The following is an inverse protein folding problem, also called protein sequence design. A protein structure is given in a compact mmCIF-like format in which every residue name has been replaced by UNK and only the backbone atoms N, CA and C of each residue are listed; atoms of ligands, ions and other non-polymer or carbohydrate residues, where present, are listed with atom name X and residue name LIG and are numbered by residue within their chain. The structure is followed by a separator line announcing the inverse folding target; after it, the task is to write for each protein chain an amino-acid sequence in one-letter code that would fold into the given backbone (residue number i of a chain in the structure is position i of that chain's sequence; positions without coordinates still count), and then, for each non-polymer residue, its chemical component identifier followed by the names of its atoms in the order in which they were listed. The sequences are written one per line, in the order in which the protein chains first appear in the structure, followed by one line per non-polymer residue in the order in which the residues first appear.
data_IF_345703460267
#
_entry.id   IF_345703460267
#
_cell.length_a   1.000
_cell.length_b   1.000
_cell.length_c   1.000
_cell.angle_alpha   90.00
_cell.angle_beta   90.00
_cell.angle_gamma   90.00
#
_symmetry.space_group_name_H-M   'P 1'
#
loop_
_entity.id
_entity.type
_entity.pdbx_description
1 polymer ?
#
# COMPACT_ATOMS: atom_id res chain seq x y z
N UNK A 1 -19.77 7.03 5.49
CA UNK A 1 -21.60 7.22 5.97
C UNK A 1 -21.86 6.66 4.25
N UNK A 2 -21.77 7.26 3.37
CA UNK A 2 -22.53 7.32 2.01
C UNK A 2 -22.95 5.66 1.56
N UNK A 3 -22.02 4.53 1.85
CA UNK A 3 -22.20 3.29 2.10
C UNK A 3 -23.05 2.93 3.18
N UNK A 4 -23.19 3.61 4.42
CA UNK A 4 -23.85 3.25 5.06
C UNK A 4 -25.52 3.37 5.31
N UNK A 5 -25.56 4.02 4.36
CA UNK A 5 -27.11 4.78 4.24
C UNK A 5 -27.77 3.96 2.88
N UNK A 6 -28.37 3.64 3.14
CA UNK A 6 -29.61 3.29 2.30
C UNK A 6 -29.99 4.20 1.14
N UNK A 7 -30.56 5.23 1.09
CA UNK A 7 -30.42 6.35 0.07
C UNK A 7 -29.05 6.33 -0.79
N UNK A 8 -28.47 6.72 -0.06
CA UNK A 8 -27.17 7.05 -0.72
C UNK A 8 -26.28 6.41 -1.30
N UNK A 9 -26.28 4.68 -0.81
CA UNK A 9 -25.30 3.80 -0.77
C UNK A 9 -25.43 3.34 -2.37
N UNK A 10 -26.12 3.54 -3.73
CA UNK A 10 -26.27 3.24 -4.26
C UNK A 10 -25.36 4.60 -5.15
N UNK A 11 -25.90 5.55 -4.94
CA UNK A 11 -24.77 7.07 -5.53
C UNK A 11 -23.09 6.88 -5.51
N UNK A 12 -22.96 6.85 -3.88
CA UNK A 12 -21.94 6.49 -3.20
C UNK A 12 -20.88 5.46 -3.63
N UNK A 13 -21.53 4.26 -4.25
CA UNK A 13 -21.04 3.38 -4.77
C UNK A 13 -20.58 3.20 -6.27
N UNK A 14 -21.29 3.84 -7.07
CA UNK A 14 -20.93 4.82 -8.51
C UNK A 14 -19.86 5.83 -8.21
N UNK A 15 -19.99 6.38 -7.35
CA UNK A 15 -18.58 7.62 -7.52
C UNK A 15 -17.26 7.01 -6.70
N UNK A 16 -17.44 6.46 -5.76
CA UNK A 16 -16.20 5.02 -5.45
C UNK A 16 -15.54 4.62 -6.66
N UNK A 17 -16.58 3.98 -7.59
CA UNK A 17 -16.01 3.24 -8.46
C UNK A 17 -15.19 3.99 -9.84
N UNK A 18 -16.15 5.19 -10.23
CA UNK A 18 -15.38 5.90 -11.39
C UNK A 18 -14.04 6.61 -10.05
N UNK A 19 -14.00 7.16 -9.09
CA UNK A 19 -12.84 7.17 -8.31
C UNK A 19 -11.56 6.25 -8.46
N UNK A 20 -11.89 4.93 -8.09
CA UNK A 20 -10.90 4.34 -8.53
C UNK A 20 -10.34 3.71 -9.88
N UNK A 21 -11.62 3.75 -10.84
CA UNK A 21 -11.25 3.98 -12.49
C UNK A 21 -10.14 4.61 -12.86
N UNK A 22 -10.58 5.96 -12.38
CA UNK A 22 -9.65 7.69 -12.38
C UNK A 22 -8.11 7.06 -11.80
N UNK A 23 -8.15 6.43 -10.51
CA UNK A 23 -6.63 6.43 -9.93
C UNK A 23 -5.81 5.03 -10.77
N UNK A 24 -6.78 4.06 -11.05
CA UNK A 24 -5.94 2.99 -12.04
C UNK A 24 -4.98 3.83 -13.29
N UNK A 25 -6.48 4.55 -13.86
CA UNK A 25 -5.60 5.35 -15.23
C UNK A 25 -4.52 6.38 -14.87
N UNK A 26 -4.76 6.95 -14.08
CA UNK A 26 -3.15 7.95 -13.55
C UNK A 26 -2.32 7.18 -12.91
N UNK A 27 -2.07 6.31 -11.87
CA UNK A 27 -1.53 5.95 -11.21
C UNK A 27 -0.96 4.29 -11.71
N UNK A 28 -1.71 3.81 -12.32
CA UNK A 28 -1.76 2.43 -12.86
C UNK A 28 -1.67 1.46 -11.62
N UNK A 29 -2.23 1.32 -10.80
CA UNK A 29 -2.66 1.31 -8.93
C UNK A 29 -3.84 0.08 -9.39
N UNK A 30 -3.75 -1.37 -9.74
CA UNK A 30 -4.61 -1.97 -9.98
C UNK A 30 -5.52 -2.62 -8.25
N UNK A 31 -6.17 -1.49 -7.97
CA UNK A 31 -6.94 -1.97 -6.78
C UNK A 31 -8.04 -1.34 -7.32
N UNK A 32 -8.47 -1.41 -8.42
CA UNK A 32 -9.66 -0.75 -9.06
C UNK A 32 -10.96 -2.25 -9.15
N UNK A 33 -9.89 -3.60 -9.02
CA UNK A 33 -10.27 -5.02 -9.24
C UNK A 33 -11.04 -4.99 -7.67
N UNK A 34 -10.13 -4.59 -6.54
CA UNK A 34 -10.51 -5.14 -5.14
C UNK A 34 -11.60 -4.60 -4.86
N UNK A 35 -11.45 -3.18 -4.96
CA UNK A 35 -12.57 -2.09 -4.71
C UNK A 35 -13.94 -2.11 -5.51
N UNK A 36 -13.83 -2.98 -6.92
CA UNK A 36 -15.17 -3.25 -7.41
C UNK A 36 -15.93 -4.15 -6.81
N UNK A 37 -14.86 -5.22 -6.49
CA UNK A 37 -15.59 -6.53 -5.63
C UNK A 37 -16.43 -5.81 -4.04
N UNK A 38 -15.65 -4.96 -3.38
CA UNK A 38 -16.07 -4.74 -2.23
C UNK A 38 -16.98 -3.99 -2.05
N UNK A 39 -17.33 -3.27 -3.43
CA UNK A 39 -18.60 -2.44 -3.31
C UNK A 39 -19.88 -3.33 -4.37
N UNK A 40 -19.96 -4.16 -4.90
CA UNK A 40 -20.74 -5.21 -5.44
C UNK A 40 -21.38 -5.51 -4.07
N UNK A 41 -20.24 -6.15 -2.85
CA UNK A 41 -20.49 -6.34 -2.22
C UNK A 41 -21.34 -5.93 -1.38
N UNK A 42 -21.06 -4.48 -0.94
CA UNK A 42 -22.19 -3.61 -0.30
C UNK A 42 -23.69 -3.23 -0.86
N UNK A 43 -23.72 -3.38 -2.89
CA UNK A 43 -24.45 -3.24 -3.02
C UNK A 43 -25.79 -4.40 -3.65
N UNK A 44 -25.39 -5.51 -3.59
CA UNK A 44 -25.75 -6.98 -4.03
C UNK A 44 -26.74 -7.32 -3.08
N UNK A 45 -28.13 -7.86 -3.22
CA UNK A 45 -28.73 -8.39 -2.81
C UNK A 45 -28.92 -10.05 -2.80
N UNK A 46 -27.91 -10.77 -1.87
CA UNK A 46 -27.73 -12.60 -1.85
C UNK A 46 -28.85 -13.27 -2.19
N UNK A 47 -29.89 -12.32 -1.04
CA UNK A 47 -31.10 -14.06 -0.76
C UNK A 47 -32.11 -13.36 -2.01
N UNK A 48 -32.04 -12.40 -3.10
CA UNK A 48 -33.06 -12.61 -4.16
C UNK A 48 -32.63 -13.88 -5.18
N UNK A 49 -33.76 -14.90 -5.40
CA UNK A 49 -33.51 -15.55 -6.80
C UNK A 49 -33.13 -15.53 -7.82
N UNK A 50 -33.55 -14.46 -8.12
CA UNK A 50 -33.13 -13.60 -9.70
C UNK A 50 -32.13 -12.76 -9.89
N UNK A 51 -31.23 -12.69 -8.59
CA UNK A 51 -29.97 -11.98 -8.60
C UNK A 51 -29.04 -13.16 -9.08
N UNK A 52 -29.22 -14.30 -9.08
CA UNK A 52 -28.51 -16.07 -9.02
C UNK A 52 -28.65 -16.14 -10.05
N UNK A 53 -28.90 -15.74 -11.31
CA UNK A 53 -29.08 -16.10 -12.39
C UNK A 53 -28.48 -14.39 -13.12
N UNK A 54 -28.63 -13.69 -12.82
CA UNK A 54 -27.77 -12.26 -13.21
C UNK A 54 -26.47 -12.13 -13.02
N UNK A 55 -25.90 -13.02 -11.79
CA UNK A 55 -24.96 -12.81 -11.14
C UNK A 55 -23.78 -13.93 -12.29
N UNK A 56 -24.30 -15.20 -12.35
CA UNK A 56 -24.34 -16.04 -13.37
C UNK A 56 -23.49 -15.90 -14.30
N UNK A 57 -24.68 -14.86 -15.20
CA UNK A 57 -24.52 -14.35 -16.60
C UNK A 57 -23.54 -13.33 -16.23
N UNK A 58 -23.17 -12.38 -15.34
CA UNK A 58 -21.88 -11.31 -15.53
C UNK A 58 -21.11 -11.99 -15.04
N UNK A 59 -20.73 -12.66 -14.25
CA UNK A 59 -19.52 -13.72 -14.17
C UNK A 59 -18.82 -14.30 -15.24
N UNK A 60 -19.96 -14.57 -15.98
CA UNK A 60 -19.39 -15.32 -17.45
C UNK A 60 -18.79 -14.51 -18.25
N UNK A 61 -19.50 -13.22 -18.24
CA UNK A 61 -18.83 -12.04 -18.91
C UNK A 61 -17.61 -11.48 -18.21
N UNK A 62 -17.35 -11.53 -17.08
CA UNK A 62 -16.64 -11.38 -16.04
C UNK A 62 -15.12 -12.27 -16.48
N UNK A 63 -15.81 -13.11 -16.81
CA UNK A 63 -14.32 -14.72 -16.74
C UNK A 63 -13.67 -14.56 -18.33
N UNK A 64 -14.79 -13.74 -19.65
CA UNK A 64 -14.61 -13.59 -20.94
C UNK A 64 -13.85 -12.28 -20.58
N UNK A 65 -14.08 -11.02 -20.40
CA UNK A 65 -13.29 -10.36 -20.31
C UNK A 65 -11.99 -10.40 -19.74
N UNK A 66 -11.97 -11.01 -18.45
CA UNK A 66 -10.61 -11.78 -18.22
C UNK A 66 -9.21 -12.04 -19.22
N UNK A 67 -10.40 -13.68 -19.72
CA UNK A 67 -9.42 -14.15 -20.87
C UNK A 67 -9.23 -13.22 -21.65
N UNK A 68 -9.94 -12.84 -22.47
CA UNK A 68 -9.65 -11.75 -23.44
C UNK A 68 -8.52 -10.14 -23.19
N UNK A 69 -8.23 -9.73 -21.99
CA UNK A 69 -7.53 -9.29 -21.73
C UNK A 69 -5.87 -10.01 -21.14
N UNK A 70 -6.29 -11.37 -20.89
CA UNK A 70 -4.90 -12.18 -20.85
C UNK A 70 -4.33 -12.34 -22.08
N UNK A 71 -5.15 -12.72 -23.27
CA UNK A 71 -4.74 -12.82 -24.07
C UNK A 71 -4.56 -11.85 -25.52
N UNK A 72 -5.18 -10.41 -24.80
CA UNK A 72 -5.09 -9.20 -25.37
C UNK A 72 -3.09 -8.87 -24.90
N UNK A 73 -3.19 -9.42 -23.53
CA UNK A 73 -1.89 -8.88 -23.08
C UNK A 73 -0.76 -9.75 -23.82
N UNK A 74 -0.95 -11.12 -23.93
CA UNK A 74 -0.23 -12.05 -24.60
C UNK A 74 0.33 -11.31 -25.86
N UNK A 75 -0.64 -10.88 -27.01
CA UNK A 75 -0.58 -10.44 -28.15
C UNK A 75 0.34 -9.02 -28.21
N UNK A 76 0.29 -7.91 -26.72
CA UNK A 76 1.29 -7.23 -26.44
C UNK A 76 2.40 -7.23 -26.10
N UNK A 77 2.83 -8.42 -25.62
CA UNK A 77 4.06 -8.94 -25.37
C UNK A 77 5.14 -9.57 -26.37
N UNK A 78 4.07 -10.70 -27.46
CA UNK A 78 4.46 -11.10 -28.41
C UNK A 78 4.85 -10.08 -29.70
N UNK A 79 4.36 -9.03 -29.66
CA UNK A 79 4.91 -7.61 -30.58
C UNK A 79 5.86 -6.66 -30.11
N UNK A 80 6.23 -6.74 -29.03
CA UNK A 80 6.99 -6.28 -27.72
C UNK A 80 6.63 -4.51 -27.72
N UNK A 81 5.76 -4.24 -27.67
CA UNK A 81 5.03 -2.84 -27.40
C UNK A 81 5.27 -2.31 -26.26
N UNK A 82 5.48 -0.80 -26.26
CA UNK A 82 6.20 -0.36 -25.27
C UNK A 82 5.19 -0.83 -23.37
N UNK A 83 5.69 -1.03 -22.39
CA UNK A 83 5.75 -1.41 -21.00
C UNK A 83 4.27 -0.62 -20.77
N UNK A 84 4.65 0.84 -20.79
CA UNK A 84 4.19 2.09 -20.45
C UNK A 84 2.38 1.83 -20.95
N UNK A 85 2.71 1.35 -22.94
CA UNK A 85 1.17 1.64 -23.18
C UNK A 85 0.47 -0.04 -23.05
N UNK A 86 1.38 -1.08 -22.37
CA UNK A 86 0.24 -1.62 -22.34
C UNK A 86 -0.13 -2.16 -20.59
N UNK A 87 0.40 -1.52 -19.91
CA UNK A 87 0.15 -1.45 -18.62
C UNK A 87 -1.69 -0.60 -18.77
N UNK A 88 -1.77 0.34 -19.34
CA UNK A 88 -2.58 1.46 -19.68
C UNK A 88 -4.02 0.62 -20.36
N UNK A 89 -3.85 0.10 -21.27
CA UNK A 89 -4.74 -0.97 -22.21
C UNK A 89 -4.99 -1.93 -21.79
N UNK A 90 -4.37 -2.60 -20.20
CA UNK A 90 -4.70 -3.69 -19.91
C UNK A 90 -5.52 -3.37 -18.91
N UNK A 91 -5.37 -2.31 -18.25
CA UNK A 91 -6.25 -1.54 -17.26
C UNK A 91 -7.37 -1.09 -17.48
N UNK A 92 -7.33 -0.38 -18.78
CA UNK A 92 -9.01 -0.30 -19.41
C UNK A 92 -9.80 -1.03 -19.92
N UNK A 93 -9.10 -2.29 -20.55
CA UNK A 93 -9.89 -3.45 -20.71
C UNK A 93 -10.60 -4.13 -19.56
N UNK A 94 -9.69 -4.46 -18.14
CA UNK A 94 -9.98 -4.69 -17.65
C UNK A 94 -11.25 -4.08 -16.59
N UNK A 95 -11.11 -2.23 -16.56
CA UNK A 95 -11.93 -1.92 -15.86
C UNK A 95 -13.48 -1.77 -16.85
N UNK A 96 -13.56 -1.79 -17.93
CA UNK A 96 -14.87 -2.00 -19.40
C UNK A 96 -15.49 -3.34 -18.17
N UNK A 97 -14.90 -4.19 -17.96
CA UNK A 97 -15.57 -6.06 -17.93
C UNK A 97 -16.02 -4.91 -16.89
N UNK A 98 -15.72 -4.75 -15.58
CA UNK A 98 -15.87 -4.30 -14.41
C UNK A 98 -16.97 -3.04 -13.90
N UNK A 99 -17.01 -1.90 -15.07
CA UNK A 99 -18.03 -1.21 -15.34
C UNK A 99 -19.55 -2.08 -16.03
N UNK A 100 -19.34 -2.73 -17.07
CA UNK A 100 -20.38 -3.93 -17.49
C UNK A 100 -20.70 -4.71 -16.46
N UNK A 101 -20.21 -5.34 -15.64
CA UNK A 101 -20.98 -6.40 -14.70
C UNK A 101 -21.10 -5.15 -13.39
N UNK A 102 -20.76 -4.36 -12.89
CA UNK A 102 -21.04 -3.13 -12.02
C UNK A 102 -22.52 -2.76 -12.52
N UNK A 103 -23.03 -2.24 -13.88
CA UNK A 103 -24.12 -1.86 -14.34
C UNK A 103 -25.44 -2.87 -14.36
N UNK A 104 -25.02 -3.72 -14.57
CA UNK A 104 -26.01 -4.98 -14.89
C UNK A 104 -26.11 -5.24 -13.25
N UNK A 105 -25.31 -5.78 -12.37
CA UNK A 105 -26.06 -5.41 -11.12
C UNK A 105 -26.89 -4.16 -10.55
N UNK A 106 -26.49 -3.16 -10.61
CA UNK A 106 -26.74 -1.78 -10.65
C UNK A 106 -28.69 -1.92 -11.02
N UNK A 107 -28.59 -1.94 -11.78
CA UNK A 107 -29.74 -1.73 -13.11
C UNK A 107 -30.95 -2.89 -11.99
N UNK A 108 -30.44 -4.02 -10.85
CA UNK A 108 -31.25 -4.97 -10.63
C UNK A 108 -31.13 -4.83 -9.02
N UNK A 109 -30.76 -3.42 -8.62
CA UNK A 109 -30.34 -2.99 -7.16
C UNK A 109 -31.83 -2.34 -6.51
N UNK A 110 -32.47 -3.50 -5.69
CA UNK A 110 -33.23 -2.80 -4.70
C UNK A 110 -32.88 -3.02 -3.32
N UNK A 111 -32.87 -1.36 -2.78
CA UNK A 111 -32.41 -0.88 -1.70
C UNK A 111 -33.08 -1.39 -0.42
N UNK A 112 -32.27 -1.86 0.07
CA UNK A 112 -32.98 -3.10 1.48
C UNK A 112 -32.10 -2.49 2.93
N UNK A 113 -32.89 -1.76 3.88
CA UNK A 113 -32.35 -2.08 5.36
C UNK A 113 -31.33 -2.60 5.46
N UNK A 114 -29.98 -2.42 6.18
CA UNK A 114 -29.51 -3.36 6.81
C UNK A 114 -29.73 -3.53 7.87
N UNK A 115 -30.09 -4.66 8.32
CA UNK A 115 -30.15 -5.01 9.55
C UNK A 115 -28.75 -5.44 9.86
N UNK A 116 -27.91 -4.87 11.62
CA UNK A 116 -26.92 -5.24 11.76
C UNK A 116 -27.03 -6.13 12.75
N UNK A 117 -27.14 -7.31 13.16
CA UNK A 117 -26.73 -8.52 14.31
C UNK A 117 -25.55 -7.71 15.37
N UNK A 118 -25.63 -8.13 16.81
CA UNK A 118 -24.37 -7.18 17.39
C UNK A 118 -23.66 -8.04 17.03
N UNK A 119 -23.40 -9.17 17.08
CA UNK A 119 -21.83 -10.06 17.17
C UNK A 119 -21.41 -9.43 15.68
N UNK A 120 -21.97 -9.60 14.42
CA UNK A 120 -20.68 -9.23 13.40
C UNK A 120 -20.56 -7.64 13.25
N UNK A 121 -20.85 -6.54 14.41
CA UNK A 121 -21.04 -5.30 14.07
C UNK A 121 -19.95 -5.12 15.25
N UNK A 122 -19.89 -5.84 16.12
CA UNK A 122 -18.82 -6.05 17.31
C UNK A 122 -17.41 -6.49 16.70
N UNK A 123 -17.59 -7.26 16.26
CA UNK A 123 -16.40 -8.16 15.61
C UNK A 123 -15.71 -7.05 14.18
N UNK A 124 -16.62 -6.70 13.26
CA UNK A 124 -16.30 -5.47 12.06
C UNK A 124 -15.62 -4.19 12.99
N UNK A 125 -15.71 -3.77 14.35
CA UNK A 125 -15.49 -2.50 14.98
C UNK A 125 -13.91 -3.06 15.85
N UNK A 126 -13.77 -3.81 16.39
CA UNK A 126 -12.42 -4.56 16.41
C UNK A 126 -11.83 -4.72 15.31
N UNK A 127 -12.04 -4.92 14.34
CA UNK A 127 -11.51 -4.72 13.17
C UNK A 127 -11.10 -3.80 12.52
N UNK A 128 -12.14 -2.72 12.62
CA UNK A 128 -11.73 -1.25 12.35
C UNK A 128 -10.97 -0.50 13.47
N UNK A 129 -11.23 -0.73 14.48
CA UNK A 129 -10.49 -0.09 15.46
C UNK A 129 -8.97 -0.57 15.06
N UNK A 130 -8.28 -1.95 15.20
CA UNK A 130 -7.10 -2.32 14.55
C UNK A 130 -6.20 -1.66 13.15
N UNK A 131 -7.04 -2.01 12.59
CA UNK A 131 -6.84 -1.21 11.24
C UNK A 131 -7.09 0.56 11.23
N UNK A 132 -7.17 1.20 12.18
CA UNK A 132 -7.39 2.12 12.35
C UNK A 132 -5.98 2.79 12.84
N UNK A 133 -5.78 1.78 13.94
CA UNK A 133 -4.60 1.66 14.67
C UNK A 133 -3.20 2.03 13.95
N UNK A 134 -3.61 0.60 13.07
CA UNK A 134 -2.29 0.54 12.35
C UNK A 134 -1.82 1.38 10.84
N UNK A 135 -3.25 2.00 11.18
CA UNK A 135 -2.85 3.36 9.68
C UNK A 135 -2.12 4.33 10.47
N UNK A 136 -2.74 4.69 11.76
CA UNK A 136 -2.96 5.79 12.56
C UNK A 136 -0.83 5.45 13.25
N UNK A 137 -0.56 4.58 12.92
CA UNK A 137 0.98 4.51 13.64
C UNK A 137 2.19 5.29 13.48
N UNK A 138 2.00 6.06 11.85
CA UNK A 138 2.98 7.00 11.44
C UNK A 138 2.80 8.31 12.01
N UNK A 139 1.79 8.53 12.75
CA UNK A 139 1.63 10.10 13.23
C UNK A 139 2.29 9.88 15.03
N UNK A 140 2.21 8.50 15.50
CA UNK A 140 2.49 8.39 16.93
C UNK A 140 4.15 7.81 16.92
N UNK A 141 4.64 7.70 15.84
CA UNK A 141 6.36 7.34 15.55
C UNK A 141 6.64 5.66 15.08
N UNK A 142 5.29 5.10 15.21
CA UNK A 142 5.55 3.20 15.13
C UNK A 142 6.09 3.15 13.22
N UNK A 143 6.31 3.53 12.85
CA UNK A 143 6.80 3.40 11.17
C UNK A 143 6.18 4.14 10.67
N UNK A 144 6.71 4.80 9.33
CA UNK A 144 6.05 5.26 8.00
C UNK A 144 6.02 4.75 6.73
N UNK A 145 6.25 3.46 6.67
CA UNK A 145 6.14 2.67 5.71
C UNK A 145 4.99 1.84 5.54
N UNK A 146 4.33 0.96 4.96
CA UNK A 146 2.97 0.67 4.73
C UNK A 146 1.78 0.80 5.30
N UNK A 147 1.94 1.94 5.13
CA UNK A 147 0.25 2.86 5.94
C UNK A 147 -0.55 3.12 4.58
N UNK A 148 -1.68 4.15 4.94
CA UNK A 148 -2.14 4.85 3.68
C UNK A 148 -1.42 5.93 3.56
N UNK A 149 -0.57 6.41 3.81
CA UNK A 149 0.46 7.11 3.63
C UNK A 149 1.28 7.07 2.07
N UNK A 150 0.26 6.11 1.65
CA UNK A 150 0.91 5.69 0.18
C UNK A 150 0.96 6.81 -0.69
N UNK A 151 1.61 6.92 -1.49
CA UNK A 151 1.27 8.04 -2.60
C UNK A 151 1.50 9.61 -1.95
N UNK A 152 1.53 9.54 -0.94
CA UNK A 152 0.82 10.94 -0.49
C UNK A 152 2.34 11.99 -0.34
N UNK A 153 3.62 11.03 -0.17
CA UNK A 153 4.70 12.28 -0.14
C UNK A 153 4.45 12.56 1.28
N UNK A 154 3.98 12.25 2.22
CA UNK A 154 3.71 12.60 3.61
C UNK A 154 5.19 12.41 4.23
N UNK A 155 5.74 13.76 5.03
CA UNK A 155 6.80 13.69 5.40
C UNK A 155 6.46 13.78 7.24
N UNK A 156 6.63 12.82 8.23
CA UNK A 156 6.61 12.88 9.13
C UNK A 156 7.60 13.35 10.42
N UNK A 157 8.90 13.09 9.88
CA UNK A 157 10.11 13.43 10.79
C UNK A 157 9.87 14.94 11.58
N UNK A 158 9.91 14.68 12.37
CA UNK A 158 9.54 16.28 13.28
C UNK A 158 10.54 18.02 13.20
N UNK A 159 11.17 17.44 11.99
CA UNK A 159 11.95 18.53 11.31
C UNK A 159 11.24 19.22 9.94
N UNK A 160 10.44 18.06 9.58
CA UNK A 160 10.45 17.70 7.99
C UNK A 160 8.70 17.41 7.72
N UNK A 161 7.67 18.01 8.93
CA UNK A 161 6.42 17.57 9.03
C UNK A 161 5.65 18.46 7.81
N UNK A 162 5.18 18.00 7.04
CA UNK A 162 4.14 18.50 5.85
C UNK A 162 2.48 18.19 5.88
N UNK A 163 2.10 17.86 6.66
CA UNK A 163 1.40 16.88 6.82
C UNK A 163 0.11 18.54 7.45
N UNK A 164 -0.79 18.75 6.77
CA UNK A 164 -1.44 19.82 7.15
C UNK A 164 -2.38 20.02 8.33
N UNK A 165 -3.20 18.92 9.18
CA UNK A 165 -4.16 19.25 9.95
C UNK A 165 -3.62 18.65 11.24
N UNK A 166 -2.63 17.77 11.11
CA UNK A 166 -1.51 16.88 12.27
C UNK A 166 -0.38 17.15 12.55
N UNK A 167 0.52 18.38 13.66
CA UNK A 167 0.92 18.54 13.90
C UNK A 167 2.30 16.92 14.60
N UNK A 168 3.14 16.42 13.84
CA UNK A 168 3.60 15.56 13.79
C UNK A 168 4.74 15.91 15.33
N UNK A 169 5.30 17.11 15.59
CA UNK A 169 5.82 16.98 16.49
C UNK A 169 5.09 17.14 18.00
N UNK A 170 3.93 16.74 17.95
CA UNK A 170 2.71 17.01 18.89
C UNK A 170 2.65 15.62 19.30
N UNK A 171 2.27 14.97 18.24
CA UNK A 171 1.47 13.09 18.67
C UNK A 171 2.10 12.18 18.44
N UNK A 172 3.53 12.20 17.70
CA UNK A 172 4.36 11.22 18.29
C UNK A 172 4.77 11.18 19.74
N UNK A 173 4.61 9.77 20.08
CA UNK A 173 4.80 9.05 21.45
C UNK A 173 6.13 8.97 21.46
N UNK A 174 6.92 8.23 19.85
CA UNK A 174 7.94 7.34 20.04
C UNK A 174 8.63 8.06 19.16
N UNK A 175 10.14 8.19 19.04
CA UNK A 175 11.00 9.22 18.36
C UNK A 175 11.86 8.15 17.25
N UNK A 176 11.35 7.15 17.29
CA UNK A 176 12.17 6.55 16.28
C UNK A 176 12.74 6.88 14.99
N UNK A 177 11.91 7.75 14.21
CA UNK A 177 12.25 8.16 13.33
C UNK A 177 13.20 9.22 13.09
N UNK A 178 13.62 9.83 14.29
CA UNK A 178 14.69 10.93 14.98
C UNK A 178 16.04 10.42 15.07
N UNK A 179 16.23 8.99 15.72
CA UNK A 179 17.43 8.80 15.61
C UNK A 179 17.68 7.78 14.39
N UNK A 180 18.45 8.20 13.08
CA UNK A 180 18.30 7.85 11.63
C UNK A 180 20.31 7.96 11.89
N UNK A 181 20.09 7.28 11.07
CA UNK A 181 21.84 6.99 10.38
C UNK A 181 21.93 7.33 8.92
N UNK A 182 22.47 7.89 8.71
CA UNK A 182 23.20 8.22 7.03
C UNK A 182 23.95 7.68 6.69
N UNK A 183 23.76 6.51 5.54
CA UNK A 183 24.90 5.44 5.04
C UNK A 183 25.65 6.39 4.04
N UNK A 184 26.61 6.28 4.09
CA UNK A 184 28.05 7.27 3.34
C UNK A 184 28.15 6.10 1.73
N UNK A 185 28.76 4.55 2.52
CA UNK A 185 29.07 3.48 1.62
C UNK A 185 28.44 2.37 1.86
N UNK A 186 28.17 1.89 1.57
CA UNK A 186 27.68 -0.26 1.24
C UNK A 186 29.02 -0.86 1.31
N UNK A 187 29.01 -2.07 1.66
CA UNK A 187 29.93 -3.27 1.15
C UNK A 187 29.93 -3.43 -0.41
N UNK A 188 30.79 -3.66 -1.11
CA UNK A 188 31.17 -3.70 -2.50
C UNK A 188 30.22 -5.29 -2.80
N UNK A 189 30.08 -5.84 -2.41
CA UNK A 189 29.51 -7.29 -2.64
C UNK A 189 27.82 -7.41 -2.68
N UNK A 190 27.21 -5.88 -2.21
CA UNK A 190 26.20 -5.60 -2.53
C UNK A 190 25.96 -5.10 -3.86
N UNK A 191 25.49 -5.21 -4.37
CA UNK A 191 24.92 -5.15 -6.21
C UNK A 191 23.85 -4.42 -6.19
N UNK A 192 23.10 -4.22 -4.89
CA UNK A 192 22.15 -2.85 -4.95
C UNK A 192 22.53 -2.13 -4.02
N UNK A 193 23.53 -0.81 -4.13
CA UNK A 193 23.69 0.48 -3.49
C UNK A 193 22.71 1.23 -3.51
N UNK A 194 21.24 0.95 -3.72
CA UNK A 194 20.42 2.00 -3.61
C UNK A 194 20.19 2.81 -2.26
N UNK A 195 20.39 2.26 -0.82
CA UNK A 195 20.59 2.97 0.21
C UNK A 195 21.71 3.89 0.66
N UNK A 196 22.36 4.32 -0.41
CA UNK A 196 24.32 5.16 -0.66
C UNK A 196 23.35 6.31 -0.43
N UNK A 197 23.73 7.11 0.36
CA UNK A 197 23.38 8.81 0.43
C UNK A 197 22.16 9.05 0.51
N UNK A 198 21.33 7.80 1.71
CA UNK A 198 20.17 7.98 2.37
C UNK A 198 20.29 7.97 4.04
N UNK A 199 19.40 8.43 4.40
CA UNK A 199 19.13 8.03 5.96
C UNK A 199 17.93 7.51 5.87
N UNK A 200 18.27 6.66 7.15
CA UNK A 200 17.33 5.38 7.81
C UNK A 200 17.25 5.53 9.36
N UNK A 201 15.70 5.16 9.73
CA UNK A 201 16.20 5.24 11.19
C UNK A 201 16.91 4.06 11.52
N UNK A 202 17.48 3.82 12.87
CA UNK A 202 18.48 3.18 13.58
C UNK A 202 17.54 1.63 13.46
N UNK A 203 16.80 1.83 13.44
CA UNK A 203 15.78 0.58 14.08
C UNK A 203 15.82 -0.36 12.61
N UNK A 204 15.77 0.37 11.81
CA UNK A 204 15.27 -0.40 10.14
C UNK A 204 17.05 -0.32 9.52
N UNK A 205 17.60 0.22 10.17
CA UNK A 205 19.28 -0.11 9.58
C UNK A 205 19.68 -1.29 10.32
N UNK A 206 18.90 -1.25 11.65
CA UNK A 206 19.29 -2.83 12.34
C UNK A 206 19.00 -3.42 11.63
N UNK A 207 17.39 -3.49 11.87
CA UNK A 207 16.90 -4.77 10.95
C UNK A 207 17.33 -5.00 9.72
N UNK A 208 17.89 -4.20 8.65
CA UNK A 208 18.40 -4.56 7.19
C UNK A 208 19.72 -4.99 7.54
N UNK A 209 20.80 -4.16 8.49
CA UNK A 209 21.88 -5.47 8.73
C UNK A 209 21.64 -6.57 9.01
N UNK A 210 21.13 -6.84 10.07
CA UNK A 210 20.96 -7.87 10.86
C UNK A 210 20.74 -9.23 9.04
N UNK A 211 19.43 -8.70 8.51
CA UNK A 211 19.38 -9.81 7.40
C UNK A 211 20.42 -9.77 5.96
N UNK A 212 21.76 -8.65 6.26
CA UNK A 212 22.45 -9.00 5.56
C UNK A 212 23.48 -9.84 5.82
N UNK A 213 23.56 -9.59 7.31
CA UNK A 213 24.54 -10.55 8.07
C UNK A 213 24.12 -12.04 8.02
N UNK A 214 22.98 -12.18 7.87
CA UNK A 214 22.33 -13.27 7.92
C UNK A 214 22.23 -14.06 6.16
N UNK A 215 22.65 -13.10 5.24
CA UNK A 215 22.45 -13.19 3.99
C UNK A 215 23.93 -13.95 3.19
N UNK A 216 24.81 -12.98 4.23
CA UNK A 216 26.04 -13.02 3.26
C UNK A 216 27.52 -13.90 4.59
N UNK A 217 27.96 -14.65 3.87
CA UNK A 217 29.30 -15.17 5.13
C UNK A 217 30.04 -14.25 5.23
N UNK A 218 30.83 -13.27 4.47
CA UNK A 218 32.07 -12.67 4.31
C UNK A 218 31.59 -11.34 4.79
N UNK A 219 32.77 -10.58 5.23
CA UNK A 219 32.69 -9.39 5.82
C UNK A 219 32.00 -8.21 5.29
N UNK A 220 31.40 -7.39 5.61
CA UNK A 220 30.66 -6.43 5.20
C UNK A 220 30.84 -5.42 5.86
N UNK A 221 32.41 -4.79 5.30
CA UNK A 221 32.18 -3.12 5.69
C UNK A 221 31.32 -2.00 5.53
N UNK A 222 31.49 -0.95 6.22
CA UNK A 222 30.04 0.38 5.67
C UNK A 222 30.15 1.27 6.30
N UNK A 223 30.92 2.17 5.75
CA UNK A 223 30.78 3.88 6.23
C UNK A 223 29.11 4.28 6.79
N UNK A 224 29.38 5.11 7.30
CA UNK A 224 28.01 5.79 7.95
C UNK A 224 28.28 6.69 8.51
N UNK A 225 27.14 8.08 8.75
CA UNK A 225 27.46 9.16 10.08
C UNK A 225 26.34 8.60 11.27
N UNK A 226 26.86 9.10 12.27
CA UNK A 226 25.47 8.57 13.31
C UNK A 226 26.01 9.51 14.86
N UNK A 227 24.73 10.07 14.70
CA UNK A 227 24.91 11.47 15.91
C UNK A 227 26.14 12.17 15.50
N UNK A 228 26.48 12.72 13.97
CA UNK A 228 27.38 13.85 13.89
C UNK A 228 28.64 13.56 13.28
N UNK A 229 28.76 11.69 13.85
CA UNK A 229 30.38 11.17 13.74
C UNK A 229 30.54 10.15 12.53
N UNK A 230 30.81 10.27 11.95
CA UNK A 230 31.45 9.46 10.77
C UNK A 230 32.52 8.36 11.27
N UNK A 231 31.37 7.17 10.66
CA UNK A 231 31.63 5.81 11.48
C UNK A 231 32.39 5.10 10.68
N UNK A 232 33.79 4.49 10.67
CA UNK A 232 33.95 3.06 9.32
C UNK A 232 33.92 1.69 10.50
N UNK A 233 33.09 1.12 9.77
CA UNK A 233 32.82 -0.50 10.58
C UNK A 233 33.49 -1.22 9.42
N UNK A 234 34.33 -2.01 9.74
CA UNK A 234 35.28 -3.38 8.99
C UNK A 234 34.23 -4.21 8.93
N UNK A 235 33.82 -4.81 10.02
CA UNK A 235 32.51 -5.34 9.06
C UNK A 235 30.81 -5.31 10.72
N UNK A 236 29.86 -4.95 9.56
CA UNK A 236 28.85 -5.07 10.14
C UNK A 236 27.96 -6.05 11.36
N UNK A 237 28.46 -7.56 10.96
CA UNK A 237 28.32 -8.67 12.15
C UNK A 237 28.75 -8.41 13.18
N UNK A 238 29.93 -8.01 13.56
CA UNK A 238 30.35 -7.59 15.15
C UNK A 238 29.99 -6.52 15.53
N UNK A 239 29.45 -5.72 14.24
CA UNK A 239 29.07 -4.34 15.03
C UNK A 239 28.06 -4.08 16.04
N UNK A 240 27.70 -3.08 16.99
CA UNK A 240 26.46 -2.49 17.41
C UNK A 240 24.66 -2.86 16.52
N UNK A 241 25.40 -2.33 15.33
CA UNK A 241 24.31 -2.54 14.33
C UNK A 241 23.74 -4.15 14.32
N UNK A 242 24.23 -5.30 14.36
CA UNK A 242 23.83 -6.40 14.12
C UNK A 242 23.13 -6.86 15.55
N UNK A 243 21.71 -6.11 15.65
CA UNK A 243 20.96 -6.09 16.89
C UNK A 243 19.99 -6.84 16.26
N UNK A 244 19.33 -7.83 16.94
CA UNK A 244 18.20 -8.88 16.28
C UNK A 244 17.64 -8.69 17.30
N UNK A 245 16.30 -8.10 17.32
CA UNK A 245 14.76 -7.98 18.18
C UNK A 245 13.59 -8.26 16.93
N UNK A 246 12.74 -9.38 17.75
CA UNK A 246 11.70 -9.93 17.41
C UNK A 246 10.48 -9.33 16.80
N UNK A 247 10.67 -7.60 17.48
CA UNK A 247 9.74 -6.52 16.94
C UNK A 247 10.01 -6.12 15.70
N UNK A 248 11.22 -5.78 15.60
CA UNK A 248 11.93 -5.01 14.12
C UNK A 248 11.12 -5.09 13.04
N UNK A 249 11.14 -6.68 12.47
CA UNK A 249 10.39 -6.39 11.30
C UNK A 249 8.58 -6.30 11.38
N UNK A 250 8.27 -5.77 12.42
CA UNK A 250 6.60 -5.16 12.88
C UNK A 250 6.91 -3.75 12.57
N UNK A 251 7.79 -2.77 12.26
CA UNK A 251 8.36 -1.15 12.35
C UNK A 251 9.13 -1.19 11.05
N UNK A 252 8.04 -0.70 9.85
CA UNK A 252 8.71 -0.14 9.12
C UNK A 252 9.10 1.16 8.81
N UNK A 253 10.31 1.46 8.35
CA UNK A 253 10.89 2.86 7.89
C UNK A 253 11.30 3.06 6.47
N UNK A 254 10.61 3.52 5.62
CA UNK A 254 11.60 4.06 4.64
C UNK A 254 12.67 4.67 4.48
N UNK A 255 13.19 4.84 3.83
CA UNK A 255 14.13 5.87 3.47
C UNK A 255 14.30 7.27 3.46
N UNK A 256 14.74 8.26 3.94
CA UNK A 256 14.95 9.52 4.33
C UNK A 256 15.78 10.36 3.30
N UNK A 257 15.09 10.95 2.17
CA UNK A 257 16.15 11.89 1.50
C UNK A 257 16.35 12.87 1.73
N UNK A 258 17.54 13.27 2.27
CA UNK A 258 17.83 14.96 2.56
C UNK A 258 17.52 16.13 1.90
N UNK A 259 17.48 15.38 1.12
CA UNK A 259 16.72 17.15 -0.24
C UNK A 259 16.07 16.69 -0.75
N UNK A 260 15.03 17.51 -1.43
CA UNK A 260 14.38 17.07 -2.09
C UNK A 260 12.67 16.42 -1.68
N UNK A 261 11.43 15.73 -2.03
CA UNK A 261 10.31 14.67 -1.71
C UNK A 261 11.25 13.66 -1.63
N UNK A 262 10.54 12.84 -0.73
CA UNK A 262 11.19 11.42 -0.62
C UNK A 262 10.58 10.80 -2.08
N UNK A 263 11.09 9.47 -2.43
CA UNK A 263 10.50 9.08 -3.54
C UNK A 263 9.14 8.15 -3.46
N UNK A 264 8.53 7.97 -4.38
CA UNK A 264 7.93 7.13 -3.90
C UNK A 264 8.61 5.69 -4.75
N UNK A 265 8.63 4.74 -3.79
CA UNK A 265 9.51 3.38 -4.29
C UNK A 265 7.89 1.98 -4.13
N UNK A 266 8.17 1.82 -5.27
CA UNK A 266 7.37 0.34 -5.73
C UNK A 266 7.77 -0.99 -6.08
#
# INVERSE_FOLDING_TARGET
FGLLWHKTRKWTAILLLFFHFYLNLAVYADFSALVAFLLLGCVIDFESKTISKNIIHAFRFYVLFAMLSIFFFFIVLKFQLNIKSRGFIHGLVFNIGYFILFFTFFKNYKARVLRFDKKPVLLLSVCFVLISFWTLRTYIGLGNSGNFTMFSNLLTEKSRNNHFLIDTKKTKIVDFEEDNVLILKLPDTIKNKKLENFRLPLIEFKYRTTQLCEKYDHELNCVLVYKNDTLVIPDLKNSVFNEKKWWYKYIFFREIQLEGPNKCYW
#
